data_IF_005151319707
#
_entry.id   IF_005151319707
#
_cell.length_a   1.000
_cell.length_b   1.000
_cell.length_c   1.000
_cell.angle_alpha   90.00
_cell.angle_beta   90.00
_cell.angle_gamma   90.00
#
_symmetry.space_group_name_H-M   'P 1'
#
loop_
_entity.id
_entity.type
_entity.pdbx_description
1 polymer ?
#
# COMPACT_ATOMS: atom_id res chain seq x y z
N UNK A 1 -11.47 -6.53 10.44
CA UNK A 1 -11.55 -7.72 9.87
C UNK A 1 -11.04 -7.90 8.45
N UNK A 2 -12.04 -7.73 7.71
CA UNK A 2 -11.82 -7.49 6.31
C UNK A 2 -10.39 -7.06 5.70
N UNK A 3 -9.77 -5.97 6.01
CA UNK A 3 -8.80 -5.06 6.05
C UNK A 3 -7.53 -6.50 6.24
N UNK A 4 -7.69 -6.59 7.70
CA UNK A 4 -6.59 -8.28 8.13
C UNK A 4 -6.52 -8.65 7.23
N UNK A 5 -7.21 -9.41 6.64
CA UNK A 5 -7.60 -10.58 6.06
C UNK A 5 -7.02 -10.33 4.75
N UNK A 6 -7.18 -9.22 3.76
CA UNK A 6 -6.82 -8.91 2.31
C UNK A 6 -5.18 -8.73 3.00
N UNK A 7 -4.53 -8.10 3.76
CA UNK A 7 -3.53 -7.57 3.99
C UNK A 7 -2.40 -8.51 4.22
N UNK A 8 -3.21 -10.00 5.47
CA UNK A 8 -2.57 -11.35 6.02
C UNK A 8 -2.09 -11.98 4.91
N UNK A 9 -3.40 -12.03 3.68
CA UNK A 9 -3.31 -12.97 2.46
C UNK A 9 -2.24 -12.63 1.85
N UNK A 10 -2.02 -11.10 1.53
CA UNK A 10 -0.76 -10.34 0.84
C UNK A 10 0.56 -10.13 1.04
N UNK A 11 0.49 -10.68 2.24
CA UNK A 11 1.81 -9.78 2.90
C UNK A 11 2.56 -11.14 4.21
N UNK A 12 1.76 -12.64 4.22
CA UNK A 12 2.06 -13.28 5.26
C UNK A 12 3.02 -13.86 5.16
N UNK A 13 4.24 -13.83 6.05
CA UNK A 13 5.38 -14.20 5.79
C UNK A 13 5.72 -15.85 5.85
N UNK A 14 4.20 -16.73 5.61
CA UNK A 14 4.76 -17.88 5.58
C UNK A 14 4.52 -18.40 4.04
N UNK A 15 3.28 -17.51 3.07
CA UNK A 15 2.78 -17.90 1.82
C UNK A 15 4.54 -17.75 1.08
N UNK A 16 5.02 -18.91 0.46
CA UNK A 16 6.16 -19.16 -0.31
C UNK A 16 5.66 -18.39 -1.52
N UNK A 17 4.24 -17.95 -2.07
CA UNK A 17 3.87 -17.96 -3.13
C UNK A 17 3.30 -16.35 -3.23
N UNK A 18 4.35 -15.49 -3.87
CA UNK A 18 4.36 -14.11 -4.38
C UNK A 18 2.69 -13.83 -4.92
N UNK A 19 2.09 -13.14 -4.92
CA UNK A 19 0.57 -12.80 -4.87
C UNK A 19 0.67 -12.28 -6.22
N UNK A 20 -0.08 -13.10 -7.67
CA UNK A 20 -0.52 -13.05 -8.93
C UNK A 20 -0.53 -11.68 -9.01
N UNK A 21 -0.08 -10.68 -10.52
CA UNK A 21 -0.32 -9.46 -10.62
C UNK A 21 -1.94 -9.33 -10.85
N UNK A 22 -2.78 -10.65 -10.49
CA UNK A 22 -4.01 -10.00 -10.70
C UNK A 22 -4.64 -9.49 -9.31
N UNK A 23 -4.34 -11.04 -8.37
CA UNK A 23 -4.24 -10.81 -7.13
C UNK A 23 -4.40 -9.36 -6.59
N UNK A 24 -2.84 -8.65 -6.91
CA UNK A 24 -2.59 -7.20 -6.43
C UNK A 24 -3.58 -6.32 -6.94
N UNK A 25 -3.82 -6.26 -8.38
CA UNK A 25 -5.14 -5.27 -8.53
C UNK A 25 -6.32 -6.00 -8.11
N UNK A 26 -6.64 -6.99 -7.74
CA UNK A 26 -7.65 -7.15 -6.83
C UNK A 26 -7.59 -6.69 -5.27
N UNK A 27 -6.93 -6.60 -4.65
CA UNK A 27 -5.67 -5.84 -3.43
C UNK A 27 -6.10 -5.13 -4.04
N UNK A 28 -5.39 -4.31 -4.33
CA UNK A 28 -5.92 -2.68 -4.47
C UNK A 28 -7.19 -2.41 -5.04
N UNK A 29 -8.52 -3.19 -5.41
CA UNK A 29 -9.64 -2.34 -5.67
C UNK A 29 -10.06 -2.61 -4.29
N UNK A 30 -10.02 -3.40 -3.12
CA UNK A 30 -10.69 -3.71 -2.19
C UNK A 30 -9.77 -2.35 -1.39
N UNK A 31 -8.75 -2.11 -1.07
CA UNK A 31 -8.17 -1.66 -0.29
C UNK A 31 -8.67 -0.18 -1.01
N UNK A 32 -8.92 0.44 -1.99
CA UNK A 32 -9.58 2.05 -2.52
C UNK A 32 -10.78 1.77 -2.00
N UNK A 33 -11.69 0.98 -1.74
CA UNK A 33 -12.89 0.95 -1.43
C UNK A 33 -13.10 1.67 -0.02
N UNK A 34 -12.02 0.40 0.87
CA UNK A 34 -12.28 0.78 2.12
C UNK A 34 -11.79 2.36 2.54
N UNK A 35 -10.69 2.28 1.80
CA UNK A 35 -9.68 4.08 1.94
C UNK A 35 -11.18 5.12 1.42
N UNK A 36 -12.37 4.95 0.67
CA UNK A 36 -13.20 5.71 0.42
C UNK A 36 -14.50 5.94 1.25
N UNK A 37 -14.45 4.50 2.07
CA UNK A 37 -15.11 4.58 3.31
C UNK A 37 -14.90 5.09 4.26
N UNK A 38 -13.57 5.37 4.91
CA UNK A 38 -13.15 5.72 5.40
C UNK A 38 -11.65 6.63 5.34
N UNK A 39 -11.18 7.72 4.75
CA UNK A 39 -10.25 8.10 3.82
C UNK A 39 -9.85 9.37 4.97
N UNK A 40 -10.22 9.47 6.24
CA UNK A 40 -9.47 9.75 7.16
C UNK A 40 -9.01 9.03 8.49
N UNK A 41 -9.32 7.71 8.57
CA UNK A 41 -8.85 6.76 10.08
C UNK A 41 -7.36 6.61 9.77
N UNK A 42 -6.61 6.14 10.74
CA UNK A 42 -5.24 5.66 10.65
C UNK A 42 -4.81 5.00 9.86
N UNK A 43 -6.12 3.83 9.40
CA UNK A 43 -6.27 2.73 8.57
C UNK A 43 -6.03 3.36 7.40
N UNK A 44 -6.84 4.38 6.99
CA UNK A 44 -6.66 4.84 5.63
C UNK A 44 -4.97 4.86 5.34
N UNK A 45 -4.24 5.30 6.28
CA UNK A 45 -2.54 5.36 5.82
C UNK A 45 -1.95 4.41 5.45
N UNK A 46 -2.19 2.88 6.28
CA UNK A 46 -2.29 1.43 6.41
C UNK A 46 -2.24 1.17 4.70
N UNK A 47 -3.98 0.96 4.02
CA UNK A 47 -4.17 1.39 3.02
C UNK A 47 -3.96 1.68 1.62
N UNK A 48 -3.34 2.85 2.08
CA UNK A 48 -2.80 3.60 1.25
C UNK A 48 -1.05 3.24 0.68
N UNK A 49 -0.70 2.89 1.75
CA UNK A 49 0.90 2.07 2.11
C UNK A 49 0.89 0.93 1.26
N UNK A 50 -0.26 0.09 1.40
CA UNK A 50 -0.51 -1.43 0.84
C UNK A 50 -0.88 -1.41 -0.59
N UNK A 51 -1.78 0.01 -1.47
CA UNK A 51 -1.99 0.03 -2.21
C UNK A 51 -0.62 0.65 -3.19
N UNK A 52 -0.04 1.33 -2.73
CA UNK A 52 1.51 1.91 -3.13
C UNK A 52 2.45 0.23 -3.36
N UNK A 53 2.50 -0.26 -1.98
CA UNK A 53 3.18 -1.51 -2.38
C UNK A 53 2.63 -2.50 -3.43
N UNK A 54 1.42 -2.77 -4.02
CA UNK A 54 0.76 -3.43 -5.09
C UNK A 54 1.13 -2.73 -6.43
N UNK A 55 1.26 -1.70 -6.24
CA UNK A 55 1.92 -0.73 -7.84
C UNK A 55 3.26 -0.81 -7.75
N UNK A 56 4.06 -0.97 -7.03
CA UNK A 56 5.26 -1.44 -7.18
C UNK A 56 5.77 -2.81 -7.84
N UNK A 57 5.11 -3.19 -7.10
CA UNK A 57 5.18 -5.24 -7.34
C UNK A 57 4.36 -5.36 -8.54
N UNK A 58 3.59 -4.68 -9.65
CA UNK A 58 3.20 -4.53 -10.62
C UNK A 58 3.77 -3.29 -11.66
N UNK A 59 4.95 -2.99 -11.13
CA UNK A 59 5.53 -2.06 -11.97
C UNK A 59 5.53 -0.67 -12.14
N UNK A 60 3.69 -0.26 -11.70
CA UNK A 60 3.65 1.22 -11.68
C UNK A 60 4.52 1.92 -10.56
N UNK A 61 5.36 1.75 -11.12
CA UNK A 61 6.17 2.95 -9.72
C UNK A 61 5.81 4.33 -9.91
N UNK A 62 4.77 5.24 -10.73
CA UNK A 62 4.60 6.29 -11.06
C UNK A 62 3.34 6.32 -9.53
N UNK A 63 2.26 5.39 -10.25
CA UNK A 63 0.91 5.50 -8.79
C UNK A 63 1.36 4.71 -7.92
N UNK A 64 2.56 4.06 -7.35
CA UNK A 64 3.12 3.63 -6.48
C UNK A 64 3.66 5.24 -5.81
N UNK A 65 4.50 6.21 -6.21
CA UNK A 65 4.97 7.23 -5.63
C UNK A 65 4.27 7.82 -5.36
N UNK A 66 2.95 8.31 -6.17
CA UNK A 66 1.64 9.31 -5.86
C UNK A 66 0.89 8.22 -4.18
N UNK A 67 0.68 7.35 -4.10
CA UNK A 67 0.00 6.78 -3.18
C UNK A 67 0.81 7.18 -1.60
N UNK A 68 2.39 6.86 -1.43
CA UNK A 68 3.11 6.99 -0.65
C UNK A 68 3.32 8.31 0.03
N UNK A 69 3.28 9.52 -1.29
CA UNK A 69 3.13 10.71 -1.29
C UNK A 69 1.56 11.07 -0.18
N UNK A 70 0.64 10.78 -0.71
CA UNK A 70 -0.41 10.84 0.14
C UNK A 70 -0.23 10.51 1.55
N UNK A 71 0.45 9.19 2.33
CA UNK A 71 0.80 9.02 3.18
C UNK A 71 1.68 9.90 3.79
N UNK A 72 2.34 10.39 3.37
CA UNK A 72 3.69 10.95 4.19
C UNK A 72 2.98 12.27 4.18
N UNK A 73 2.28 13.02 3.52
CA UNK A 73 1.55 14.49 3.65
C UNK A 73 0.20 14.45 4.17
N UNK A 74 -0.48 13.28 4.27
CA UNK A 74 -1.88 13.61 5.19
C UNK A 74 -1.97 12.45 6.76
N UNK A 75 -0.32 12.22 7.14
CA UNK A 75 -0.88 11.09 8.00
C UNK A 75 0.59 10.97 8.62
N UNK A 76 1.52 11.87 8.64
CA UNK A 76 2.64 11.89 8.67
C UNK A 76 3.13 11.40 10.20
N UNK A 77 1.51 11.41 11.37
CA UNK A 77 2.20 11.14 12.82
C UNK A 77 2.10 9.62 12.35
N UNK A 78 1.61 8.81 11.87
CA UNK A 78 1.37 7.16 11.78
C UNK A 78 3.06 6.33 11.49
N UNK A 79 2.99 5.37 11.97
CA UNK A 79 4.56 4.88 11.70
C UNK A 79 4.29 3.99 10.09
N UNK A 80 3.07 4.35 9.46
CA UNK A 80 3.03 4.27 8.20
C UNK A 80 3.66 5.40 7.20
N UNK A 81 4.12 6.48 7.82
CA UNK A 81 4.64 7.19 7.03
C UNK A 81 5.73 7.50 6.86
N UNK A 82 6.05 6.86 7.78
CA UNK A 82 7.98 6.51 7.71
C UNK A 82 8.43 5.37 6.76
N UNK A 83 7.42 4.39 6.81
CA UNK A 83 7.98 3.29 6.00
C UNK A 83 7.12 3.67 4.72
N UNK A 84 6.41 4.85 4.10
CA UNK A 84 6.01 4.98 2.82
C UNK A 84 7.08 6.03 2.09
N UNK A 85 7.91 6.55 3.05
CA UNK A 85 8.89 7.60 3.36
C UNK A 85 10.36 6.92 2.36
N UNK A 86 10.15 5.98 3.22
CA UNK A 86 11.74 5.39 3.25
C UNK A 86 11.09 4.36 1.80
N UNK A 87 10.02 3.89 1.49
CA UNK A 87 9.58 3.11 0.60
C UNK A 87 9.92 4.33 -1.12
N UNK A 88 9.60 5.13 -0.90
CA UNK A 88 9.63 5.98 -1.70
C UNK A 88 10.91 7.07 -2.26
N UNK A 89 11.74 6.62 -1.07
CA UNK A 89 13.20 7.25 -1.73
C UNK A 89 13.81 6.25 -2.49
N UNK A 90 13.67 4.64 -2.21
CA UNK A 90 14.05 3.76 -2.23
C UNK A 90 13.55 3.43 -4.24
N UNK A 91 12.75 3.65 -4.63
CA UNK A 91 11.45 4.09 -6.11
C UNK A 91 12.03 5.45 -6.38
N UNK A 92 12.89 6.21 -5.89
CA UNK A 92 13.33 7.20 -6.08
C UNK A 92 14.93 7.10 -6.89
N UNK A 93 15.55 6.11 -6.06
CA UNK A 93 16.75 5.91 -6.02
C UNK A 93 17.06 4.41 -7.00
N UNK A 94 16.21 4.21 -7.21
CA UNK A 94 16.03 3.18 -8.77
C UNK A 94 15.83 4.04 -10.23
N UNK A 95 17.08 4.36 -10.46
CA UNK A 95 17.26 5.34 -11.62
C UNK A 95 17.65 4.19 -13.16
#
# INVERSE_FOLDING_TARGET
>A
EAEDQVLDKLYYKGAKRYPSQDELKKAVDVLRKLIAENPKSADASKQKFYVAQCYEKLGEKKDAKDYYLQVTKNHSKTPWAEKAQKALMQLSAAK
#
